data_IF_052358046930
#
_entry.id   IF_052358046930
#
_cell.length_a   1.000
_cell.length_b   1.000
_cell.length_c   1.000
_cell.angle_alpha   90.00
_cell.angle_beta   90.00
_cell.angle_gamma   90.00
#
_symmetry.space_group_name_H-M   'P 1'
#
loop_
_entity.id
_entity.type
_entity.pdbx_description
1 polymer ?
#
# COMPACT_ATOMS: atom_id res chain seq x y z
N UNK A 1 -9.78 -21.90 16.98
CA UNK A 1 -9.86 -20.69 17.66
C UNK A 1 -11.10 -20.67 17.93
N UNK A 2 -11.68 -20.59 19.44
CA UNK A 2 -13.32 -20.73 20.31
C UNK A 2 -13.74 -19.73 19.99
N UNK A 3 -13.31 -18.38 20.12
CA UNK A 3 -14.28 -17.01 20.21
C UNK A 3 -13.62 -15.76 19.59
N UNK A 4 -13.75 -15.28 18.45
CA UNK A 4 -13.42 -13.67 18.06
C UNK A 4 -14.08 -12.75 18.07
N UNK A 5 -13.41 -11.68 18.92
CA UNK A 5 -14.25 -10.33 19.16
C UNK A 5 -13.77 -9.45 17.87
N UNK A 6 -14.81 -8.96 16.90
CA UNK A 6 -14.66 -7.98 16.31
C UNK A 6 -14.80 -6.87 16.69
N UNK A 7 -13.93 -5.55 16.48
CA UNK A 7 -14.41 -4.23 17.10
C UNK A 7 -13.99 -3.24 16.13
N UNK A 8 -15.43 -2.68 15.36
CA UNK A 8 -15.62 -1.49 14.64
C UNK A 8 -14.88 -2.06 13.37
N UNK A 9 -15.15 -3.51 13.09
CA UNK A 9 -14.77 -4.18 11.95
C UNK A 9 -15.98 -4.22 10.92
N UNK A 10 -15.19 -3.59 9.45
CA UNK A 10 -16.82 -3.76 8.46
C UNK A 10 -15.89 -4.87 7.28
N UNK A 11 -16.45 -6.23 7.20
CA UNK A 11 -15.58 -7.05 6.46
C UNK A 11 -16.32 -6.42 4.86
N UNK A 12 -15.37 -6.54 4.17
CA UNK A 12 -15.67 -6.17 2.64
C UNK A 12 -14.70 -7.09 2.05
N UNK A 13 -15.49 -7.39 0.43
CA UNK A 13 -14.68 -8.25 -0.38
C UNK A 13 -13.01 -8.09 -0.41
N UNK A 14 -12.80 -6.71 -0.31
CA UNK A 14 -10.98 -6.06 -0.45
C UNK A 14 -10.63 -6.78 1.26
N UNK A 15 -11.04 -6.35 1.95
CA UNK A 15 -10.68 -6.83 3.24
C UNK A 15 -10.09 -8.14 3.75
N UNK A 16 -11.18 -8.54 2.92
CA UNK A 16 -11.35 -10.35 3.58
C UNK A 16 -10.82 -11.02 2.69
N UNK A 17 -10.13 -10.61 1.51
CA UNK A 17 -9.65 -10.93 -0.01
C UNK A 17 -10.66 -12.02 -0.72
N UNK A 18 -11.86 -11.59 -0.97
CA UNK A 18 -13.04 -11.61 -1.13
C UNK A 18 -13.54 -12.99 -0.87
N UNK A 19 -14.09 -12.54 0.46
CA UNK A 19 -15.04 -13.49 1.87
C UNK A 19 -14.47 -14.63 1.93
N UNK A 20 -12.77 -14.93 2.55
CA UNK A 20 -12.29 -15.78 2.33
C UNK A 20 -11.60 -16.16 3.98
N UNK A 21 -12.53 -15.48 4.70
CA UNK A 21 -12.20 -15.62 6.56
C UNK A 21 -12.86 -17.28 6.58
N UNK A 22 -12.31 -18.01 7.48
CA UNK A 22 -12.13 -19.10 7.62
C UNK A 22 -12.99 -19.40 8.92
N UNK A 23 -13.65 -18.34 9.47
CA UNK A 23 -14.36 -18.88 10.70
C UNK A 23 -16.18 -18.52 10.22
N UNK A 24 -16.67 -19.02 11.23
CA UNK A 24 -18.28 -19.02 10.88
C UNK A 24 -19.26 -17.71 11.96
N UNK A 25 -20.47 -17.49 11.75
CA UNK A 25 -20.76 -16.60 12.53
C UNK A 25 -21.23 -16.96 13.92
N UNK A 26 -21.06 -17.85 14.37
CA UNK A 26 -21.53 -18.72 15.92
C UNK A 26 -19.75 -18.56 16.58
N UNK A 27 -19.07 -18.04 15.69
CA UNK A 27 -17.54 -18.00 16.51
C UNK A 27 -17.22 -16.38 16.75
N UNK A 28 -17.78 -15.59 16.31
CA UNK A 28 -17.63 -13.97 16.29
C UNK A 28 -18.59 -13.26 16.97
N UNK A 29 -18.60 -12.75 18.02
CA UNK A 29 -18.95 -11.05 18.46
C UNK A 29 -18.52 -9.78 17.56
N UNK A 30 -19.74 -9.26 17.30
CA UNK A 30 -19.73 -8.04 16.36
C UNK A 30 -19.77 -7.00 17.52
N UNK A 31 -19.22 -6.01 17.73
CA UNK A 31 -19.16 -4.66 18.24
C UNK A 31 -18.80 -3.46 17.24
N UNK A 32 -19.90 -3.48 17.24
CA UNK A 32 -20.02 -1.44 16.61
C UNK A 32 -20.48 -0.42 17.22
N UNK A 33 -20.29 0.49 16.65
CA UNK A 33 -20.36 1.77 17.91
C UNK A 33 -21.79 2.12 18.53
N UNK A 34 -22.84 1.52 17.71
CA UNK A 34 -23.91 1.72 18.77
C UNK A 34 -24.80 0.43 18.70
N UNK A 35 -24.36 -1.25 18.26
CA UNK A 35 -24.62 -2.47 18.73
C UNK A 35 -23.73 -3.35 18.77
N UNK A 36 -24.05 -4.34 19.47
CA UNK A 36 -23.41 -5.70 19.44
C UNK A 36 -24.20 -6.65 18.50
N UNK A 37 -23.78 -7.64 18.02
CA UNK A 37 -24.51 -8.70 17.39
C UNK A 37 -23.49 -9.80 17.61
N UNK A 38 -24.35 -10.98 18.19
CA UNK A 38 -24.17 -12.30 18.60
C UNK A 38 -24.41 -13.20 17.93
N UNK A 39 -24.06 -14.10 16.89
CA UNK A 39 -24.64 -15.24 15.93
C UNK A 39 -25.59 -14.06 15.31
N UNK A 40 -26.60 -14.38 15.49
CA UNK A 40 -28.14 -14.04 14.91
C UNK A 40 -28.55 -13.01 15.63
N UNK A 41 -28.48 -12.40 16.81
CA UNK A 41 -29.05 -11.29 18.05
C UNK A 41 -28.41 -10.19 17.94
N UNK A 42 -29.04 -9.42 17.59
CA UNK A 42 -28.50 -7.73 17.26
C UNK A 42 -29.30 -7.04 18.68
N UNK A 43 -27.78 -6.55 19.27
CA UNK A 43 -28.49 -6.21 21.33
C UNK A 43 -28.25 -4.15 20.97
N UNK A 44 -28.77 -3.49 20.99
CA UNK A 44 -28.72 -2.03 20.56
C UNK A 44 -30.08 -1.42 21.58
N UNK A 45 -29.85 0.27 22.11
CA UNK A 45 -28.66 1.02 21.78
C UNK A 45 -27.83 0.40 22.75
N UNK A 46 -26.33 0.22 22.54
CA UNK A 46 -25.52 0.05 23.47
C UNK A 46 -23.90 0.59 23.14
N UNK A 47 -22.97 1.58 23.43
CA UNK A 47 -22.33 2.21 23.39
C UNK A 47 -21.02 1.47 23.30
N UNK A 48 -20.35 1.46 22.27
CA UNK A 48 -19.04 0.65 21.88
C UNK A 48 -18.04 0.79 23.34
N UNK A 49 -17.65 1.49 23.58
CA UNK A 49 -16.73 1.95 24.61
C UNK A 49 -17.55 1.91 26.16
N UNK A 50 -18.79 1.33 26.12
CA UNK A 50 -19.15 0.58 27.53
C UNK A 50 -19.00 -0.70 27.49
N UNK A 51 -19.13 -1.00 26.44
CA UNK A 51 -19.27 -2.59 26.20
C UNK A 51 -17.80 -3.05 26.13
N UNK A 52 -16.58 -2.50 25.72
CA UNK A 52 -15.35 -2.59 26.20
C UNK A 52 -14.68 -2.31 26.97
N UNK A 53 -15.83 -1.53 27.84
CA UNK A 53 -14.70 -1.13 29.60
C UNK A 53 -15.35 -2.41 30.56
N UNK A 54 -16.48 -2.92 30.03
CA UNK A 54 -16.96 -4.01 30.49
C UNK A 54 -16.51 -5.17 30.41
N UNK A 55 -16.23 -5.13 29.45
CA UNK A 55 -15.44 -6.69 29.06
C UNK A 55 -13.81 -6.65 29.73
N UNK A 56 -13.53 -5.37 29.66
CA UNK A 56 -11.94 -5.29 30.44
C UNK A 56 -12.08 -5.46 31.55
N UNK A 57 -13.27 -5.18 32.30
CA UNK A 57 -13.45 -5.09 33.73
C UNK A 57 -13.65 -6.67 34.22
N UNK A 58 -14.28 -7.74 33.45
CA UNK A 58 -14.49 -8.88 33.46
C UNK A 58 -13.88 -9.56 33.21
N UNK A 59 -12.59 -9.54 32.81
CA UNK A 59 -12.30 -10.85 32.13
C UNK A 59 -11.13 -10.64 32.88
N UNK A 60 -10.45 -11.79 33.69
CA UNK A 60 -9.43 -12.12 34.36
C UNK A 60 -8.11 -11.70 33.08
N UNK A 61 -7.30 -11.54 34.19
CA UNK A 61 -5.98 -10.88 33.28
C UNK A 61 -5.20 -12.57 33.59
N UNK A 62 -5.16 -13.37 32.72
CA UNK A 62 -4.19 -14.76 32.08
C UNK A 62 -2.68 -13.80 32.14
N UNK A 63 -2.05 -14.50 32.69
CA UNK A 63 -0.48 -14.47 32.15
C UNK A 63 -0.28 -14.48 30.58
N UNK A 64 0.66 -13.70 30.25
CA UNK A 64 1.30 -13.91 29.22
C UNK A 64 1.98 -15.16 29.01
N UNK A 65 2.54 -15.82 29.57
CA UNK A 65 3.48 -16.83 29.99
C UNK A 65 2.69 -18.30 29.78
N UNK A 66 1.91 -18.23 30.32
CA UNK A 66 0.68 -19.41 29.59
C UNK A 66 0.28 -19.54 28.44
N UNK A 67 0.13 -18.94 27.35
CA UNK A 67 -0.47 -18.94 26.37
C UNK A 67 0.67 -19.29 25.30
N UNK A 68 0.14 -20.48 24.89
CA UNK A 68 1.26 -21.41 23.85
C UNK A 68 1.05 -20.41 22.63
N UNK A 69 1.21 -18.84 22.47
CA UNK A 69 0.94 -18.41 20.98
C UNK A 69 2.56 -18.61 20.50
N UNK A 70 2.39 -19.40 19.20
CA UNK A 70 3.88 -19.53 18.68
C UNK A 70 3.79 -18.07 17.94
N UNK A 71 4.73 -17.27 17.95
CA UNK A 71 4.92 -16.22 17.08
C UNK A 71 4.26 -16.72 15.66
N UNK A 72 3.59 -15.19 15.02
CA UNK A 72 3.52 -16.07 13.31
C UNK A 72 5.03 -15.78 12.77
N UNK A 73 5.65 -16.71 13.24
CA UNK A 73 7.16 -16.82 11.89
C UNK A 73 7.07 -17.05 10.53
N UNK A 74 6.48 -15.62 9.84
CA UNK A 74 6.95 -16.07 8.43
C UNK A 74 7.70 -16.94 8.09
N UNK A 75 7.70 -18.07 8.03
CA UNK A 75 8.75 -18.93 7.68
C UNK A 75 9.49 -18.96 6.60
N UNK A 76 10.72 -18.09 6.28
CA UNK A 76 11.55 -18.01 5.11
C UNK A 76 10.97 -16.76 4.27
N UNK A 77 10.65 -15.44 4.77
CA UNK A 77 10.51 -14.59 3.70
C UNK A 77 11.30 -14.72 2.11
N UNK A 78 11.07 -14.97 1.38
CA UNK A 78 11.52 -14.98 -0.24
C UNK A 78 12.32 -13.18 -0.39
N UNK A 79 12.46 -12.33 0.33
CA UNK A 79 12.71 -11.26 0.63
C UNK A 79 14.19 -11.35 1.49
N UNK A 80 14.34 -12.08 2.45
CA UNK A 80 15.63 -12.10 3.02
C UNK A 80 17.28 -12.98 1.97
N UNK A 81 16.81 -13.15 0.81
CA UNK A 81 17.99 -13.61 -0.09
C UNK A 81 18.56 -12.12 -0.57
N UNK A 82 19.78 -12.08 -0.83
CA UNK A 82 20.35 -11.24 -1.26
C UNK A 82 19.56 -10.80 -2.39
N UNK A 83 19.39 -9.46 -3.07
CA UNK A 83 19.04 -8.89 -3.84
C UNK A 83 20.09 -8.99 -5.77
N UNK A 84 20.32 -9.42 -6.64
CA UNK A 84 21.37 -9.40 -7.47
C UNK A 84 20.12 -8.92 -8.62
N UNK A 85 20.54 -7.28 -8.84
CA UNK A 85 20.48 -6.85 -9.78
C UNK A 85 20.86 -7.64 -11.45
N UNK A 86 19.88 -7.29 -12.21
CA UNK A 86 19.73 -8.09 -13.70
C UNK A 86 19.00 -7.12 -14.63
N UNK A 87 20.14 -7.04 -16.04
CA UNK A 87 19.92 -6.06 -17.07
C UNK A 87 18.41 -6.36 -17.64
N UNK A 88 17.35 -6.71 -16.93
CA UNK A 88 15.98 -7.30 -17.52
C UNK A 88 14.88 -6.14 -16.98
N UNK A 89 13.89 -6.00 -17.48
CA UNK A 89 13.02 -5.19 -17.20
C UNK A 89 12.33 -5.35 -15.89
N UNK A 90 12.15 -4.38 -15.12
CA UNK A 90 11.44 -4.60 -13.70
C UNK A 90 9.97 -5.40 -13.73
N UNK A 91 9.72 -6.22 -12.61
CA UNK A 91 8.42 -6.73 -12.93
C UNK A 91 8.17 -6.51 -11.12
N UNK A 92 6.95 -5.85 -10.88
CA UNK A 92 6.24 -6.25 -9.57
C UNK A 92 6.61 -6.98 -8.75
N UNK A 93 7.33 -8.75 -8.91
CA UNK A 93 8.02 -9.02 -7.81
C UNK A 93 9.11 -8.84 -7.25
N UNK A 94 10.37 -8.44 -8.33
CA UNK A 94 11.43 -8.03 -8.43
C UNK A 94 11.71 -6.53 -7.44
N UNK A 95 10.56 -5.63 -8.58
CA UNK A 95 10.61 -4.22 -7.60
C UNK A 95 10.58 -4.41 -5.91
N UNK A 96 9.17 -5.13 -5.36
CA UNK A 96 9.41 -5.78 -4.18
C UNK A 96 10.35 -6.17 -3.12
N UNK A 97 11.14 -6.80 -4.12
CA UNK A 97 12.00 -7.89 -3.27
C UNK A 97 13.04 -6.16 -3.17
N UNK A 98 13.23 -5.34 -3.91
CA UNK A 98 14.09 -4.29 -4.32
C UNK A 98 14.26 -3.32 -3.31
N UNK A 99 12.93 -3.19 -3.21
CA UNK A 99 12.07 -1.94 -2.29
C UNK A 99 12.02 -2.50 -0.81
N UNK A 100 12.43 -4.12 -0.62
CA UNK A 100 12.02 -4.53 1.07
C UNK A 100 13.86 -4.36 1.34
N UNK A 101 14.90 -4.43 0.66
CA UNK A 101 16.36 -4.06 1.01
C UNK A 101 16.27 -1.91 0.71
N UNK A 102 15.62 -1.39 0.11
CA UNK A 102 15.53 0.40 0.26
C UNK A 102 14.75 1.16 1.35
N UNK A 103 14.12 -0.14 1.72
CA UNK A 103 13.24 0.70 3.14
C UNK A 103 14.11 0.48 4.62
N UNK A 104 14.17 1.75 4.87
CA UNK A 104 14.42 1.73 6.48
C UNK A 104 13.77 1.61 7.84
N UNK A 105 14.32 1.75 8.94
CA UNK A 105 13.39 2.06 9.90
C UNK A 105 12.93 3.66 9.96
N UNK A 106 11.83 3.77 10.60
CA UNK A 106 11.15 4.90 10.85
C UNK A 106 10.81 5.54 9.64
N UNK A 107 10.73 4.95 8.31
CA UNK A 107 10.49 5.43 7.52
C UNK A 107 8.51 5.62 7.20
N UNK A 108 8.55 6.57 6.43
CA UNK A 108 6.77 6.51 6.05
C UNK A 108 6.95 5.94 4.70
N UNK A 109 6.01 4.99 4.35
CA UNK A 109 5.67 4.43 2.97
C UNK A 109 4.35 4.76 2.79
N UNK A 110 4.02 5.32 1.66
CA UNK A 110 3.17 6.00 1.40
C UNK A 110 2.35 5.03 0.20
N UNK A 111 1.40 3.88 0.17
CA UNK A 111 1.14 2.67 -1.69
C UNK A 111 -0.19 3.45 -1.49
N UNK A 112 -0.10 3.56 -2.92
CA UNK A 112 -1.32 4.14 -4.01
C UNK A 112 -2.12 2.89 -3.98
N UNK A 113 -3.62 3.24 -3.80
CA UNK A 113 -4.69 1.68 -4.69
C UNK A 113 -3.96 1.26 -6.06
N UNK A 114 -4.16 0.46 -6.04
CA UNK A 114 -3.57 -0.47 -7.32
C UNK A 114 -1.99 -1.55 -7.06
N UNK A 115 -1.50 -1.69 -8.23
CA UNK A 115 -0.03 -2.61 -7.81
C UNK A 115 0.49 -2.16 -6.90
N UNK A 116 1.00 -1.19 -6.64
CA UNK A 116 1.66 -0.59 -5.17
C UNK A 116 0.87 -1.20 -3.91
N UNK A 117 -0.12 -1.20 -3.58
CA UNK A 117 -0.66 -1.44 -2.73
C UNK A 117 -1.01 -2.74 -2.47
N UNK A 118 -1.06 -3.97 -3.54
CA UNK A 118 -1.20 -5.34 -3.48
C UNK A 118 0.03 -6.06 -3.57
N UNK A 119 1.00 -5.35 -3.85
CA UNK A 119 2.18 -5.72 -3.50
C UNK A 119 2.93 -5.21 -2.89
N UNK A 120 3.15 -4.58 -2.30
CA UNK A 120 3.44 -3.67 -0.83
C UNK A 120 2.40 -4.69 0.48
N UNK A 121 1.79 -5.36 0.45
CA UNK A 121 1.14 -6.21 1.04
C UNK A 121 2.14 -7.36 1.12
N UNK A 122 2.94 -7.78 0.48
CA UNK A 122 3.44 -9.04 0.63
C UNK A 122 5.24 -8.82 1.43
N UNK A 123 5.66 -7.38 1.59
CA UNK A 123 6.93 -7.18 1.87
C UNK A 123 6.87 -6.90 3.95
N UNK A 124 7.64 -7.74 4.54
CA UNK A 124 7.88 -6.87 6.06
C UNK A 124 8.12 -5.80 6.02
N UNK A 125 7.53 -4.71 7.06
CA UNK A 125 8.41 -3.30 7.06
C UNK A 125 9.17 -3.67 8.24
N UNK A 126 10.03 -2.49 7.95
CA UNK A 126 11.17 -2.31 9.24
C UNK A 126 10.59 -1.74 10.22
N UNK A 127 10.98 -1.75 11.49
CA UNK A 127 10.73 -1.38 12.55
C UNK A 127 10.14 0.49 12.29
N UNK A 128 8.85 0.87 12.93
CA UNK A 128 8.44 1.92 13.42
C UNK A 128 8.47 2.58 11.65
N UNK A 129 8.33 1.82 10.81
CA UNK A 129 7.36 2.55 9.56
C UNK A 129 6.07 2.90 9.56
N UNK A 130 6.02 3.89 9.48
CA UNK A 130 4.48 4.19 9.56
C UNK A 130 3.76 3.85 7.56
N UNK A 131 2.58 3.09 7.79
CA UNK A 131 2.29 2.76 6.21
C UNK A 131 0.53 3.27 6.23
N UNK A 132 1.12 3.74 4.73
CA UNK A 132 -0.01 4.81 4.64
C UNK A 132 -0.80 4.74 3.07
N UNK A 133 -1.77 4.47 3.50
CA UNK A 133 -2.82 3.79 2.40
C UNK A 133 -4.01 3.80 2.18
N UNK A 134 -5.24 3.38 1.23
CA UNK A 134 -6.46 3.80 1.25
C UNK A 134 -6.94 2.80 0.78
N UNK A 135 -7.40 1.50 1.33
CA UNK A 135 -7.96 0.28 0.60
C UNK A 135 -9.21 0.58 0.67
N UNK A 136 -10.02 1.14 1.19
CA UNK A 136 -11.54 1.07 2.18
C UNK A 136 -12.22 1.03 0.93
N UNK A 137 -12.35 2.52 0.05
CA UNK A 137 -13.18 3.22 -0.77
C UNK A 137 -12.12 3.05 -2.38
N UNK A 138 -10.88 3.03 -2.11
CA UNK A 138 -9.86 2.56 -3.42
C UNK A 138 -9.81 3.61 -4.15
N UNK A 139 -10.38 5.21 -3.50
CA UNK A 139 -10.10 6.67 -4.20
C UNK A 139 -8.40 6.34 -5.09
N UNK A 140 -8.39 6.27 -5.99
CA UNK A 140 -7.11 6.58 -6.94
C UNK A 140 -6.96 8.62 -7.02
N UNK A 141 -5.18 8.47 -6.58
CA UNK A 141 -5.11 10.23 -6.24
C UNK A 141 -4.78 10.16 -4.74
N UNK A 142 -5.59 9.52 -4.04
CA UNK A 142 -5.26 10.12 -2.45
C UNK A 142 -3.76 10.38 -1.85
N UNK A 143 -3.05 9.41 -2.53
CA UNK A 143 -1.75 9.57 -1.97
C UNK A 143 -0.58 10.65 -2.17
N UNK A 144 -0.56 11.12 -3.61
CA UNK A 144 -0.25 12.09 -3.60
C UNK A 144 -0.21 13.52 -2.26
N UNK A 145 -1.82 13.67 -2.09
CA UNK A 145 -1.62 14.96 -1.31
C UNK A 145 -1.32 14.15 0.27
N UNK A 146 -1.68 12.94 0.48
CA UNK A 146 -1.28 12.60 1.94
C UNK A 146 0.53 12.61 1.98
N UNK A 147 0.87 12.16 0.35
CA UNK A 147 2.34 12.62 0.95
C UNK A 147 3.16 14.01 1.51
N UNK A 148 2.03 14.88 0.57
CA UNK A 148 2.68 16.18 1.49
C UNK A 148 2.00 16.45 2.87
N UNK A 149 0.94 15.88 3.19
CA UNK A 149 0.59 16.12 4.62
C UNK A 149 1.68 15.37 5.78
N UNK A 150 1.74 13.99 5.57
CA UNK A 150 2.99 13.14 6.17
C UNK A 150 4.11 14.03 6.34
N UNK A 151 4.64 14.45 5.23
CA UNK A 151 6.28 15.20 5.18
C UNK A 151 5.92 16.59 6.02
N UNK A 152 4.94 17.22 5.73
CA UNK A 152 4.46 18.21 6.37
C UNK A 152 4.49 18.23 8.17
N UNK A 153 3.55 16.98 8.62
CA UNK A 153 3.75 16.40 9.64
C UNK A 153 4.94 16.12 10.66
N UNK A 154 5.92 15.57 9.64
CA UNK A 154 7.40 15.57 10.03
C UNK A 154 8.34 15.33 9.06
N UNK A 155 9.05 16.71 9.64
CA UNK A 155 10.18 17.12 7.82
C UNK A 155 11.25 16.01 8.19
N UNK A 156 11.51 15.65 9.57
CA UNK A 156 12.73 14.89 9.51
C UNK A 156 12.50 13.03 8.99
N UNK A 157 11.53 12.75 8.33
CA UNK A 157 11.04 11.48 8.30
C UNK A 157 11.36 11.54 6.98
N UNK A 158 11.74 10.05 6.35
CA UNK A 158 12.01 9.61 4.71
C UNK A 158 10.39 9.56 4.63
N UNK A 159 10.21 10.37 4.04
CA UNK A 159 8.51 9.96 2.64
C UNK A 159 8.89 9.23 1.42
N UNK A 160 8.33 7.93 1.44
CA UNK A 160 8.53 7.20 0.23
C UNK A 160 7.06 7.23 -0.29
N UNK A 161 6.81 7.70 -1.51
CA UNK A 161 6.04 7.42 -2.37
C UNK A 161 5.69 6.14 -3.24
N UNK A 162 4.87 5.13 -3.42
CA UNK A 162 4.99 4.56 -4.30
C UNK A 162 3.63 4.46 -4.93
N UNK A 163 2.98 4.94 -6.81
CA UNK A 163 2.00 5.08 -7.00
C UNK A 163 1.93 4.70 -8.52
N UNK A 164 1.30 3.94 -9.01
CA UNK A 164 0.67 4.28 -10.30
C UNK A 164 0.25 6.10 -10.72
N UNK A 165 0.90 5.46 -12.40
CA UNK A 165 0.96 7.44 -13.57
C UNK A 165 -0.69 7.14 -13.17
N UNK A 166 -1.35 7.24 -13.69
CA UNK A 166 -3.17 6.48 -13.35
C UNK A 166 -4.04 7.54 -12.63
N UNK A 167 -3.30 7.04 -11.23
CA UNK A 167 -3.49 7.69 -9.72
C UNK A 167 -3.13 8.60 -9.62
N UNK A 168 -1.90 9.10 -10.14
CA UNK A 168 -0.46 10.42 -10.31
C UNK A 168 -1.57 11.52 -11.13
N UNK A 169 -2.10 11.12 -12.00
CA UNK A 169 -2.36 12.41 -13.36
C UNK A 169 -3.76 12.99 -12.34
N UNK A 170 -4.88 12.63 -11.19
CA UNK A 170 -5.62 12.63 -10.47
C UNK A 170 -5.73 13.91 -9.93
N UNK A 171 -4.31 13.40 -9.18
CA UNK A 171 -4.08 15.50 -8.13
C UNK A 171 -2.26 15.42 -7.91
N UNK A 172 -2.08 15.26 -9.81
CA UNK A 172 -0.94 15.97 -10.21
C UNK A 172 -0.37 17.12 -10.00
N UNK A 173 -0.87 18.17 -9.78
CA UNK A 173 -1.00 19.37 -9.36
C UNK A 173 -0.85 19.42 -7.88
N UNK A 174 -0.32 18.70 -6.79
CA UNK A 174 -0.48 18.49 -5.46
C UNK A 174 1.44 18.35 -5.45
N UNK A 175 1.86 18.13 -6.49
CA UNK A 175 3.77 17.91 -6.97
C UNK A 175 4.24 19.09 -7.18
N UNK A 176 3.31 20.68 -7.02
CA UNK A 176 4.35 21.75 -7.30
C UNK A 176 3.75 22.04 -5.53
N UNK A 177 2.70 22.01 -5.38
CA UNK A 177 2.97 22.46 -4.17
C UNK A 177 3.84 21.79 -3.01
N UNK A 178 4.29 20.61 -3.22
CA UNK A 178 5.71 19.96 -3.14
C UNK A 178 6.86 20.69 -2.94
N UNK A 179 6.87 20.54 -4.07
CA UNK A 179 8.12 21.46 -4.77
C UNK A 179 7.91 22.81 -4.31
N UNK A 180 6.92 23.27 -4.29
CA UNK A 180 7.23 25.01 -3.39
C UNK A 180 6.98 25.22 -2.25
N UNK A 181 7.05 23.84 -1.34
CA UNK A 181 7.39 23.77 0.30
C UNK A 181 8.64 23.77 0.26
N UNK A 182 9.35 23.07 -0.80
CA UNK A 182 10.89 22.49 -0.62
C UNK A 182 11.04 21.10 0.12
N UNK A 183 9.64 20.86 -0.22
CA UNK A 183 9.75 19.13 0.29
C UNK A 183 10.82 17.91 -0.41
N UNK A 184 11.31 16.88 -0.03
CA UNK A 184 11.80 15.88 0.01
C UNK A 184 11.84 14.49 -0.22
N UNK A 185 10.42 14.09 -0.56
CA UNK A 185 10.07 12.78 -0.51
C UNK A 185 10.95 11.95 -2.01
N UNK A 186 10.52 10.89 -1.68
CA UNK A 186 10.93 9.57 -2.97
C UNK A 186 9.32 9.43 -3.50
N UNK A 187 9.47 9.71 -4.76
CA UNK A 187 8.73 9.01 -5.49
C UNK A 187 8.84 8.37 -6.74
N UNK A 188 8.37 6.93 -6.32
CA UNK A 188 8.21 6.28 -7.86
C UNK A 188 7.20 5.85 -7.94
N UNK A 189 7.06 6.28 -9.26
CA UNK A 189 5.81 6.38 -10.64
C UNK A 189 5.96 4.86 -11.07
N UNK A 190 4.89 4.15 -10.82
CA UNK A 190 4.65 3.05 -11.47
C UNK A 190 4.29 3.67 -12.79
N UNK A 191 4.55 3.27 -14.02
CA UNK A 191 4.37 3.18 -15.23
C UNK A 191 4.49 2.16 -15.97
N UNK A 192 2.86 1.50 -15.60
CA UNK A 192 2.45 0.30 -16.93
C UNK A 192 1.34 0.19 -17.81
N UNK A 193 1.11 1.16 -18.15
CA UNK A 193 0.58 1.53 -19.50
C UNK A 193 -1.22 1.32 -19.29
N UNK A 194 -1.60 1.50 -18.43
CA UNK A 194 -2.98 1.61 -17.86
C UNK A 194 -3.07 1.24 -16.99
N UNK A 195 -4.09 1.01 -16.42
CA UNK A 195 -4.83 0.82 -15.30
C UNK A 195 -4.87 -0.78 -15.46
N UNK A 196 -3.68 -1.61 -14.54
CA UNK A 196 -3.55 -3.31 -14.14
C UNK A 196 -4.28 -3.62 -13.46
N UNK A 197 -5.21 -3.13 -12.35
CA UNK A 197 -6.18 -3.14 -11.59
C UNK A 197 -7.47 -4.11 -12.21
N UNK A 198 -7.95 -3.13 -13.18
CA UNK A 198 -9.30 -2.99 -14.13
C UNK A 198 -9.21 -3.94 -14.90
N UNK A 199 -8.04 -4.06 -15.64
CA UNK A 199 -7.19 -5.30 -16.81
C UNK A 199 -7.48 -6.65 -15.37
N UNK A 200 -7.24 -6.64 -14.78
CA UNK A 200 -7.17 -8.05 -13.62
C UNK A 200 -8.59 -8.27 -13.48
N UNK A 201 -9.19 -7.40 -12.94
CA UNK A 201 -10.83 -7.16 -12.80
C UNK A 201 -11.98 -7.73 -13.36
N UNK A 202 -11.61 -6.74 -14.98
CA UNK A 202 -13.04 -6.09 -15.60
C UNK A 202 -12.87 -6.51 -16.89
N UNK A 203 -11.38 -7.40 -17.05
CA UNK A 203 -11.17 -7.48 -18.63
C UNK A 203 -9.81 -6.65 -19.47
N UNK A 204 -8.91 -7.54 -20.05
CA UNK A 204 -8.18 -7.06 -20.30
C UNK A 204 -8.43 -5.64 -21.61
N UNK A 205 -9.27 -5.66 -21.83
CA UNK A 205 -9.37 -4.87 -23.54
C UNK A 205 -10.23 -3.55 -23.46
N UNK A 206 -10.66 -3.34 -22.19
CA UNK A 206 -11.90 -2.54 -21.72
C UNK A 206 -11.17 -1.03 -22.25
N UNK A 207 -11.64 -0.18 -22.92
CA UNK A 207 -10.93 1.03 -23.51
C UNK A 207 -10.73 1.81 -22.11
N UNK A 208 -11.32 2.25 -21.46
CA UNK A 208 -10.88 2.81 -20.05
C UNK A 208 -9.99 2.72 -19.17
N UNK A 209 -9.46 1.33 -19.88
CA UNK A 209 -8.25 1.39 -19.34
C UNK A 209 -6.56 1.80 -19.44
N UNK A 210 -7.49 1.96 -20.70
CA UNK A 210 -5.99 2.76 -21.59
C UNK A 210 -5.73 4.89 -21.18
N UNK A 211 -4.99 5.31 -20.90
CA UNK A 211 -5.14 6.74 -20.38
C UNK A 211 -4.13 7.19 -21.07
N UNK A 212 -4.19 8.85 -21.41
CA UNK A 212 -3.08 9.11 -22.19
C UNK A 212 -1.66 9.33 -21.29
N UNK A 213 -0.57 8.71 -22.01
CA UNK A 213 0.61 8.84 -21.18
C UNK A 213 1.10 10.63 -20.78
N UNK A 214 2.23 10.88 -20.49
CA UNK A 214 2.49 12.13 -20.04
C UNK A 214 3.70 12.02 -19.84
N UNK A 215 5.04 12.93 -20.29
CA UNK A 215 6.56 13.25 -19.83
C UNK A 215 6.87 13.57 -18.44
N UNK A 216 6.58 12.50 -17.55
CA UNK A 216 6.52 12.42 -16.08
C UNK A 216 7.81 13.33 -15.70
N UNK A 217 8.84 12.44 -16.15
CA UNK A 217 10.27 13.04 -16.61
C UNK A 217 10.39 15.25 -16.08
N UNK A 218 9.72 15.54 -17.05
CA UNK A 218 9.34 16.80 -17.29
C UNK A 218 8.50 17.86 -16.07
N UNK A 219 7.58 17.05 -15.26
CA UNK A 219 6.63 18.05 -14.86
C UNK A 219 7.63 19.23 -13.58
N UNK A 220 8.56 18.62 -13.12
CA UNK A 220 9.35 19.25 -11.99
C UNK A 220 9.67 21.03 -13.04
N UNK A 221 10.02 20.98 -14.32
CA UNK A 221 10.58 21.80 -14.71
C UNK A 221 9.19 22.56 -15.44
N UNK A 222 8.13 21.84 -16.00
CA UNK A 222 6.62 22.72 -16.05
C UNK A 222 6.54 23.25 -14.72
N UNK A 223 6.95 22.99 -13.89
CA UNK A 223 6.13 23.41 -12.44
C UNK A 223 6.95 25.14 -12.14
N UNK A 224 7.90 24.84 -12.98
CA UNK A 224 8.88 25.98 -12.30
C UNK A 224 10.04 25.58 -11.79
N UNK A 225 10.31 24.60 -11.75
CA UNK A 225 10.94 24.21 -10.02
C UNK A 225 12.26 22.23 -10.04
N UNK A 226 12.83 23.20 -11.59
CA UNK A 226 13.41 22.04 -11.87
C UNK A 226 14.70 21.75 -11.01
N UNK A 227 15.12 22.54 -10.65
CA UNK A 227 16.40 22.87 -9.36
C UNK A 227 16.12 21.70 -8.24
N UNK A 228 14.98 22.09 -7.53
CA UNK A 228 14.06 21.23 -6.56
C UNK A 228 13.92 19.69 -6.94
N UNK A 229 14.22 19.29 -7.48
CA UNK A 229 13.93 17.56 -8.21
C UNK A 229 14.82 17.01 -9.00
N UNK A 230 15.42 15.50 -8.13
CA UNK A 230 16.33 14.55 -9.00
C UNK A 230 14.97 13.82 -9.87
N UNK A 231 15.33 13.87 -11.61
CA UNK A 231 14.49 12.99 -12.16
C UNK A 231 15.39 11.79 -12.90
N UNK A 232 14.64 10.54 -12.69
CA UNK A 232 14.98 9.26 -13.05
C UNK A 232 14.04 8.58 -13.95
N UNK A 233 14.24 8.40 -14.60
CA UNK A 233 13.25 6.87 -15.58
C UNK A 233 14.33 5.51 -15.84
N UNK A 234 13.53 4.67 -15.08
CA UNK A 234 14.52 3.33 -14.99
C UNK A 234 13.42 2.23 -15.80
N UNK A 235 14.28 1.40 -16.61
CA UNK A 235 13.54 0.34 -17.89
C UNK A 235 13.61 -1.10 -17.04
N UNK A 236 14.91 -1.11 -16.00
CA UNK A 236 15.75 -2.44 -16.06
C UNK A 236 16.04 -2.47 -14.46
N UNK A 237 16.40 -3.75 -13.91
CA UNK A 237 16.40 -3.96 -12.12
C UNK A 237 17.76 -3.19 -12.19
N UNK A 238 19.09 -3.29 -13.02
CA UNK A 238 20.14 -2.37 -12.91
C UNK A 238 20.08 -1.05 -12.82
N UNK A 239 19.13 -0.58 -13.25
CA UNK A 239 19.51 1.37 -13.38
C UNK A 239 18.33 1.23 -12.33
N UNK A 240 17.17 0.86 -11.45
CA UNK A 240 16.73 0.86 -10.95
C UNK A 240 17.93 0.44 -9.20
N UNK A 241 18.64 -0.21 -9.53
CA UNK A 241 19.61 -0.76 -8.22
C UNK A 241 20.69 0.55 -8.50
N UNK A 242 20.84 1.29 -9.58
CA UNK A 242 22.02 2.08 -9.77
C UNK A 242 21.74 3.84 -8.63
N UNK A 243 20.29 3.92 -9.40
CA UNK A 243 19.05 4.97 -8.81
C UNK A 243 18.85 4.70 -7.34
N UNK A 244 18.70 3.41 -6.81
CA UNK A 244 18.73 3.43 -5.51
C UNK A 244 19.92 3.79 -4.91
N UNK A 245 21.19 3.16 -5.06
CA UNK A 245 22.29 3.52 -4.88
C UNK A 245 22.97 5.15 -4.53
N UNK A 246 22.55 5.74 -5.68
CA UNK A 246 22.65 6.68 -5.96
C UNK A 246 21.92 8.25 -4.85
N UNK A 247 20.95 7.80 -4.73
CA UNK A 247 19.64 8.35 -4.20
C UNK A 247 20.01 8.59 -2.36
N UNK A 248 20.51 7.72 -1.94
CA UNK A 248 20.71 7.30 -0.29
C UNK A 248 21.45 8.32 0.26
N UNK A 249 22.37 8.85 -0.49
CA UNK A 249 23.07 9.87 0.28
C UNK A 249 22.42 11.38 -0.15
N UNK A 250 21.36 11.28 -1.31
CA UNK A 250 20.52 12.52 -1.71
C UNK A 250 19.49 13.25 -0.48
N UNK A 251 19.24 14.05 0.37
CA UNK A 251 18.74 14.79 1.22
C UNK A 251 18.15 16.19 0.83
N UNK A 252 18.89 16.89 -0.01
CA UNK A 252 18.59 17.97 -0.44
C UNK A 252 17.21 18.11 -1.85
N UNK A 253 16.81 17.03 -2.55
CA UNK A 253 16.16 17.50 -3.34
C UNK A 253 14.84 16.41 -3.15
N UNK A 254 13.85 16.87 -3.94
CA UNK A 254 12.71 15.96 -4.41
C UNK A 254 13.38 14.69 -5.57
N UNK A 255 13.25 13.28 -5.31
CA UNK A 255 13.37 12.66 -6.03
C UNK A 255 12.00 11.83 -6.64
N UNK A 256 12.43 11.74 -8.05
CA UNK A 256 11.08 11.40 -8.90
C UNK A 256 11.88 10.28 -9.55
N UNK A 257 11.25 8.81 -9.67
CA UNK A 257 11.50 7.84 -10.08
C UNK A 257 10.51 7.54 -10.92
N UNK A 258 10.44 7.13 -12.07
CA UNK A 258 9.26 6.54 -13.07
C UNK A 258 9.86 5.46 -13.63
N UNK A 259 9.12 4.10 -12.93
CA UNK A 259 9.74 2.43 -13.42
C UNK A 259 8.81 1.95 -14.23
N UNK A 260 9.17 2.00 -15.59
CA UNK A 260 8.32 1.16 -16.60
C UNK A 260 8.48 -0.51 -16.38
N UNK A 261 7.21 -0.90 -16.03
CA UNK A 261 7.04 -2.22 -16.16
C UNK A 261 5.83 -3.08 -17.62
N UNK A 262 5.78 -4.24 -17.81
CA UNK A 262 4.79 -4.53 -18.00
C UNK A 262 3.35 -4.05 -17.90
N UNK A 263 2.52 -3.52 -19.17
CA UNK A 263 1.04 -4.04 -18.94
C UNK A 263 0.23 -4.88 -18.16
N UNK A 264 0.97 -6.24 -18.33
CA UNK A 264 0.32 -7.51 -17.93
C UNK A 264 1.00 -7.89 -16.31
N UNK A 265 2.15 -6.91 -16.10
CA UNK A 265 2.64 -7.69 -14.91
C UNK A 265 1.98 -7.35 -13.49
N UNK A 266 1.38 -7.87 -12.67
CA UNK A 266 0.42 -7.81 -11.45
C UNK A 266 1.32 -8.53 -10.51
N UNK A 267 0.89 -7.54 -8.86
CA UNK A 267 1.53 -8.85 -7.86
C UNK A 267 0.50 -9.99 -7.89
N UNK A 268 1.09 -10.43 -7.41
CA UNK A 268 0.19 -12.01 -6.78
C UNK A 268 -1.10 -12.18 -6.35
N UNK A 269 -1.17 -11.31 -5.29
CA UNK A 269 -2.52 -10.69 -4.41
C UNK A 269 -3.32 -10.13 -5.44
N UNK A 270 -3.04 -9.55 -6.38
CA UNK A 270 -4.02 -9.01 -6.99
C UNK A 270 -4.76 -10.03 -8.22
N UNK A 271 -3.59 -10.98 -9.15
CA UNK A 271 -3.98 -11.94 -9.81
C UNK A 271 -4.68 -12.84 -8.99
N UNK A 272 -4.81 -13.09 -7.99
CA UNK A 272 -5.81 -14.02 -6.77
C UNK A 272 -6.74 -13.33 -6.93
N UNK A 273 -7.31 -12.18 -6.45
CA UNK A 273 -8.44 -11.42 -6.13
C UNK A 273 -9.09 -11.10 -7.75
N UNK A 274 -8.18 -10.77 -8.60
CA UNK A 274 -8.71 -10.57 -9.93
C UNK A 274 -9.63 -11.68 -10.43
N UNK A 275 -9.04 -12.95 -10.31
CA UNK A 275 -9.54 -13.96 -10.73
C UNK A 275 -10.73 -14.30 -10.12
N UNK A 276 -10.89 -14.30 -8.94
CA UNK A 276 -11.86 -14.22 -8.16
C UNK A 276 -12.78 -13.42 -8.10
N UNK A 277 -13.18 -12.31 -8.45
CA UNK A 277 -13.80 -11.19 -8.86
C UNK A 277 -14.86 -11.13 -10.06
N UNK A 278 -13.70 -11.21 -10.92
CA UNK A 278 -13.85 -11.92 -12.18
C UNK A 278 -15.29 -13.06 -12.33
N UNK A 279 -15.13 -13.87 -11.05
CA UNK A 279 -16.15 -15.12 -11.75
C UNK A 279 -17.66 -14.86 -10.92
N UNK A 280 -16.98 -13.70 -9.58
CA UNK A 280 -18.27 -13.67 -9.32
C UNK A 280 -19.07 -12.63 -9.70
N UNK A 281 -18.60 -12.00 -11.22
CA UNK A 281 -19.06 -10.51 -12.19
C UNK A 281 -19.90 -11.49 -12.83
N UNK A 282 -19.25 -12.71 -13.38
CA UNK A 282 -19.97 -13.72 -14.67
C UNK A 282 -21.26 -14.44 -14.05
#
# INVERSE_FOLDING_TARGET
MDCIISIGVKLTDTITGGFTQGFTKEQVIEIHPYTVKIIDKKYGPVVMQDVLQHLSDSIEHRNKDTLDVKPFILESSPFTEEFIPKAQMVTQKRFWQQMYHFLQENDVLIVEQGTPFFGSAAIPLPNNTAYVGQPLWGSIGYTLPALLGTQLANLSRRNILIIGYGSFQVTAQELSTILRQNLKPIIFLINNNGYTVERAIHGQNQPYNDIQMWDYNKLSMIFGAEEKSLTFKVENESELAEVLTNITFNKNQLIFIEVIMSQSDQPELLAKLGKRFGQQNS
#
